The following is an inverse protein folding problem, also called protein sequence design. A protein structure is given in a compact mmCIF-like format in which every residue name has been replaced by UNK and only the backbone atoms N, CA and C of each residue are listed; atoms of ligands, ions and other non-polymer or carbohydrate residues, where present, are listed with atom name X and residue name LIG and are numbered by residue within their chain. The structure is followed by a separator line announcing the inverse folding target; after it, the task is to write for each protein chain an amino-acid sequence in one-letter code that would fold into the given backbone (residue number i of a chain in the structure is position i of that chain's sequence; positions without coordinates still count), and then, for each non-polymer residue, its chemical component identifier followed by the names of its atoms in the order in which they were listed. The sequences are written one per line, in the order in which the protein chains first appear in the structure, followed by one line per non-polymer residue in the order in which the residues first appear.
data_IF_506947591182
#
_entry.id   IF_506947591182
#
_cell.length_a   1.000
_cell.length_b   1.000
_cell.length_c   1.000
_cell.angle_alpha   90.00
_cell.angle_beta   90.00
_cell.angle_gamma   90.00
#
_symmetry.space_group_name_H-M   'P 1'
#
loop_
_entity.id
_entity.type
_entity.pdbx_description
1 polymer ?
#
# COMPACT_ATOMS: atom_id res chain seq x y z
N UNK A 1 -34.49 6.78 2.58
CA UNK A 1 -34.36 8.35 3.02
C UNK A 1 -33.19 8.15 4.36
N UNK A 2 -32.43 7.81 3.88
CA UNK A 2 -30.99 7.08 4.47
C UNK A 2 -29.61 7.68 3.91
N UNK A 3 -29.30 8.86 4.61
CA UNK A 3 -28.19 9.62 3.85
C UNK A 3 -27.01 8.86 5.34
N UNK A 4 -25.62 8.43 4.97
CA UNK A 4 -24.61 7.89 5.31
C UNK A 4 -23.21 8.29 4.92
N UNK A 5 -22.35 9.40 5.39
CA UNK A 5 -21.26 9.69 5.28
C UNK A 5 -19.94 9.49 5.86
N UNK A 6 -18.99 8.72 5.52
CA UNK A 6 -17.95 8.31 6.73
C UNK A 6 -16.96 8.21 5.28
N UNK A 7 -15.46 9.27 6.67
CA UNK A 7 -14.63 8.96 6.29
C UNK A 7 -13.03 8.75 5.72
N UNK A 8 -12.57 9.29 5.49
CA UNK A 8 -11.24 8.87 4.71
C UNK A 8 -9.77 8.91 5.85
N UNK A 9 -8.73 7.29 6.06
CA UNK A 9 -7.36 7.71 6.49
C UNK A 9 -6.56 7.57 5.20
N UNK A 10 -5.33 7.59 5.19
CA UNK A 10 -4.03 7.03 4.35
C UNK A 10 -4.06 8.55 3.06
N UNK A 11 -2.60 9.07 3.30
CA UNK A 11 -2.33 9.51 2.20
C UNK A 11 -1.20 8.95 1.33
N UNK A 12 -0.68 7.77 1.71
CA UNK A 12 -0.22 6.46 0.99
C UNK A 12 -1.38 5.96 -0.22
N UNK A 13 -2.39 5.81 0.07
CA UNK A 13 -3.25 5.36 -1.25
C UNK A 13 -3.87 5.58 -2.38
N UNK A 14 -3.91 7.40 -2.37
CA UNK A 14 -4.09 7.94 -3.37
C UNK A 14 -3.34 8.24 -4.59
N UNK A 15 -2.59 7.87 -4.61
CA UNK A 15 -1.40 8.03 -5.20
C UNK A 15 -1.03 6.80 -6.25
N UNK A 16 -1.36 5.74 -5.52
CA UNK A 16 -1.21 4.21 -6.63
C UNK A 16 -2.55 3.93 -7.53
N UNK A 17 -3.56 4.04 -6.97
CA UNK A 17 -4.77 4.13 -8.48
C UNK A 17 -4.84 4.76 -9.44
N UNK A 18 -4.40 5.91 -9.78
CA UNK A 18 -4.31 7.27 -10.65
C UNK A 18 -3.47 7.35 -11.80
N UNK A 19 -2.60 6.52 -11.32
CA UNK A 19 -1.50 6.27 -12.47
C UNK A 19 -0.63 5.03 -12.63
N UNK A 20 -1.46 4.30 -12.04
CA UNK A 20 -1.13 2.88 -12.69
C UNK A 20 -2.57 2.47 -13.58
N UNK A 21 -2.73 3.05 -14.82
CA UNK A 21 -3.26 2.62 -15.97
C UNK A 21 -2.12 2.14 -16.76
N UNK A 22 -2.24 0.80 -17.11
CA UNK A 22 -1.42 -0.18 -18.19
C UNK A 22 -1.81 0.25 -19.10
N UNK A 23 -2.32 1.58 -20.18
CA UNK A 23 -2.17 2.09 -21.21
C UNK A 23 -0.48 0.88 -21.92
N UNK A 24 -0.64 0.05 -22.49
CA UNK A 24 0.17 -0.80 -23.81
C UNK A 24 0.39 0.67 -24.74
N UNK A 25 1.76 1.02 -24.58
CA UNK A 25 2.42 1.70 -26.20
C UNK A 25 1.91 2.14 -26.46
N UNK A 26 0.47 2.61 -26.91
CA UNK A 26 0.32 3.13 -28.51
C UNK A 26 -0.51 4.36 -27.92
N UNK A 27 -0.81 5.02 -27.31
CA UNK A 27 -1.71 6.37 -26.73
C UNK A 27 -0.66 7.47 -26.22
N UNK A 28 0.09 7.89 -27.46
CA UNK A 28 1.02 8.57 -26.89
C UNK A 28 0.03 10.19 -27.51
N UNK A 29 -1.40 10.14 -26.80
CA UNK A 29 -2.88 11.10 -26.36
C UNK A 29 -2.06 12.33 -24.92
N UNK A 30 -1.57 13.66 -25.75
CA UNK A 30 -0.93 14.06 -24.53
C UNK A 30 -2.46 14.88 -23.87
N UNK A 31 -3.30 14.06 -23.11
CA UNK A 31 -3.95 14.15 -21.75
C UNK A 31 -3.65 14.66 -21.07
N UNK A 32 -4.32 16.06 -21.01
CA UNK A 32 -4.12 17.00 -19.58
C UNK A 32 -4.19 15.95 -18.30
N UNK A 33 -3.66 15.54 -17.29
CA UNK A 33 -4.10 14.79 -16.52
C UNK A 33 -4.32 15.79 -15.25
N UNK A 34 -5.87 15.76 -14.78
CA UNK A 34 -5.59 16.53 -13.40
C UNK A 34 -6.02 15.86 -12.14
N UNK A 35 -5.66 16.64 -11.01
CA UNK A 35 -5.96 15.37 -9.95
C UNK A 35 -5.56 16.12 -8.41
N UNK A 36 -6.28 16.12 -7.48
CA UNK A 36 -6.35 16.66 -6.39
C UNK A 36 -5.30 16.13 -5.13
N UNK A 37 -4.89 16.50 -4.03
CA UNK A 37 -4.40 16.14 -3.16
C UNK A 37 -5.38 16.87 -1.70
N UNK A 38 -5.77 16.14 -0.80
CA UNK A 38 -6.16 16.06 0.36
C UNK A 38 -4.90 15.67 1.40
N UNK A 39 -4.67 16.99 2.27
CA UNK A 39 -4.18 16.63 3.79
C UNK A 39 -5.12 16.19 4.48
N UNK A 40 -4.92 15.46 5.08
CA UNK A 40 -6.21 14.58 5.95
C UNK A 40 -5.61 15.51 7.24
N UNK A 41 -6.99 15.93 8.15
CA UNK A 41 -7.12 16.57 9.65
C UNK A 41 -6.24 15.25 10.14
N UNK A 42 -6.18 14.05 10.33
CA UNK A 42 -5.08 13.01 10.90
C UNK A 42 -4.08 13.37 10.81
N UNK A 43 -3.07 14.21 10.11
CA UNK A 43 -1.68 14.34 9.18
C UNK A 43 -1.20 15.57 10.15
N UNK A 44 -2.39 16.53 10.39
CA UNK A 44 -2.10 17.50 11.47
C UNK A 44 -2.20 17.03 12.74
N UNK A 45 -3.56 16.33 12.82
CA UNK A 45 -3.26 16.04 14.39
C UNK A 45 -2.20 15.10 15.03
N UNK A 46 -1.26 13.88 14.34
CA UNK A 46 -0.65 13.79 14.79
C UNK A 46 1.10 14.38 14.98
N UNK A 47 1.07 15.13 14.02
CA UNK A 47 2.41 16.25 13.99
C UNK A 47 1.65 18.10 14.58
N UNK A 48 1.34 17.39 15.67
CA UNK A 48 0.55 18.95 16.55
C UNK A 48 1.48 19.64 16.90
N UNK A 49 2.93 19.42 16.96
CA UNK A 49 3.58 20.62 17.64
C UNK A 49 5.18 20.38 16.03
N UNK A 50 4.90 19.57 15.21
CA UNK A 50 5.64 19.96 13.99
C UNK A 50 4.90 19.72 12.67
N UNK A 51 4.59 20.82 12.44
CA UNK A 51 4.26 21.66 10.64
C UNK A 51 5.00 20.62 9.90
N UNK A 52 6.23 20.77 10.50
CA UNK A 52 8.00 20.73 8.71
C UNK A 52 7.47 19.68 8.80
N UNK A 53 7.37 18.67 8.93
CA UNK A 53 6.94 16.91 8.97
C UNK A 53 5.63 16.97 8.06
N UNK A 54 4.99 17.53 7.99
CA UNK A 54 3.28 17.83 7.16
C UNK A 54 3.89 18.57 5.63
N UNK A 55 4.76 19.44 5.86
CA UNK A 55 5.27 20.14 4.96
C UNK A 55 5.80 19.58 4.23
N UNK A 56 6.66 18.95 4.30
CA UNK A 56 7.96 17.63 3.84
C UNK A 56 7.23 16.87 2.88
N UNK A 57 6.06 16.27 3.65
CA UNK A 57 5.29 15.06 3.08
C UNK A 57 4.39 16.02 1.64
N UNK A 58 3.79 17.04 1.99
CA UNK A 58 3.30 17.37 0.86
C UNK A 58 4.03 18.00 -0.23
N UNK A 59 5.28 18.79 -0.04
CA UNK A 59 5.79 18.93 -1.06
C UNK A 59 6.48 17.43 -1.84
N UNK A 60 6.69 16.60 -1.13
CA UNK A 60 7.33 15.38 -1.43
C UNK A 60 6.38 14.74 -2.40
N UNK A 61 5.26 14.78 -2.43
CA UNK A 61 3.67 14.81 -3.30
C UNK A 61 3.54 14.69 -4.55
N UNK A 62 3.66 16.39 -4.35
CA UNK A 62 3.92 17.12 -5.66
C UNK A 62 4.74 17.12 -6.52
N UNK A 63 5.93 16.69 -6.13
CA UNK A 63 7.15 16.50 -6.83
C UNK A 63 7.14 15.20 -7.58
N UNK A 64 6.97 13.91 -6.37
CA UNK A 64 6.80 12.90 -7.00
C UNK A 64 5.59 13.49 -8.73
N UNK A 65 3.96 13.05 -7.86
CA UNK A 65 3.28 13.72 -9.26
C UNK A 65 4.13 14.65 -10.41
N UNK A 66 4.54 15.26 -10.06
CA UNK A 66 5.41 15.95 -11.45
C UNK A 66 6.71 14.87 -12.29
N UNK A 67 6.96 14.43 -11.24
CA UNK A 67 8.03 13.52 -12.24
C UNK A 67 7.38 12.51 -13.15
N UNK A 68 6.75 12.05 -12.63
CA UNK A 68 5.96 10.97 -13.63
C UNK A 68 4.95 11.70 -14.30
N UNK A 69 4.52 12.88 -14.24
CA UNK A 69 3.23 13.34 -15.06
C UNK A 69 3.53 14.88 -14.96
N UNK A 70 4.82 15.91 -15.84
CA UNK A 70 5.29 17.07 -15.64
C UNK A 70 3.73 17.92 -16.14
N UNK A 71 3.23 17.42 -17.09
CA UNK A 71 1.78 18.72 -17.05
C UNK A 71 0.46 18.49 -16.86
N UNK A 72 1.02 17.36 -15.23
CA UNK A 72 -0.37 17.72 -15.08
C UNK A 72 -0.79 18.47 -13.75
N UNK A 73 -2.02 18.73 -13.70
CA UNK A 73 -2.80 20.00 -12.79
C UNK A 73 -2.95 19.42 -11.56
N UNK A 74 -2.12 19.97 -10.60
CA UNK A 74 -2.01 19.18 -9.31
C UNK A 74 -3.31 20.29 -8.29
N UNK A 75 -4.41 20.27 -7.87
CA UNK A 75 -5.22 20.73 -6.52
C UNK A 75 -4.57 20.29 -5.20
N UNK A 76 -4.53 21.73 -4.70
CA UNK A 76 -4.04 21.70 -3.47
C UNK A 76 -5.28 21.75 -2.74
N UNK A 77 -5.71 20.71 -1.67
CA UNK A 77 -6.89 21.14 -0.82
C UNK A 77 -6.17 21.56 0.17
N UNK A 78 -7.34 22.72 1.09
CA UNK A 78 -6.95 22.75 2.40
C UNK A 78 -7.28 22.58 3.69
N UNK A 79 -6.48 22.17 4.15
CA UNK A 79 -7.22 21.35 5.39
C UNK A 79 -8.27 22.16 6.68
N UNK A 80 -9.93 21.60 6.44
CA UNK A 80 -10.98 22.03 7.32
C UNK A 80 -10.10 22.30 8.89
N UNK A 81 -11.12 23.87 9.21
CA UNK A 81 -11.30 23.58 11.01
C UNK A 81 -12.11 22.45 11.59
N UNK A 82 -11.38 22.47 13.06
CA UNK A 82 -12.54 21.62 14.05
C UNK A 82 -13.42 22.86 14.33
N UNK A 83 -14.89 22.48 14.55
CA UNK A 83 -16.00 22.96 15.21
C UNK A 83 -15.21 22.97 16.45
N UNK A 84 -15.34 23.77 17.51
CA UNK A 84 -15.78 23.97 18.97
C UNK A 84 -14.65 25.08 19.64
N UNK A 85 -14.80 25.54 20.66
CA UNK A 85 -13.76 26.62 21.51
C UNK A 85 -13.16 25.72 22.73
N UNK A 86 -13.00 25.06 22.54
CA UNK A 86 -12.12 24.01 23.68
C UNK A 86 -10.33 24.27 23.10
N UNK A 87 -9.21 24.66 24.04
CA UNK A 87 -7.96 24.93 23.80
C UNK A 87 -7.53 24.05 22.91
N UNK A 88 -7.68 22.68 23.18
CA UNK A 88 -7.34 21.91 22.21
C UNK A 88 -7.66 22.19 20.66
N UNK A 89 -8.54 22.32 20.62
CA UNK A 89 -9.60 22.95 19.26
C UNK A 89 -8.98 23.97 18.44
N UNK A 90 -8.84 24.95 19.63
CA UNK A 90 -7.76 26.40 19.12
C UNK A 90 -6.75 26.36 18.36
N UNK A 91 -5.56 25.04 19.35
CA UNK A 91 -4.54 24.47 18.98
C UNK A 91 -4.32 23.94 17.32
N UNK A 92 -5.38 23.15 17.45
CA UNK A 92 -5.22 22.52 16.17
C UNK A 92 -5.74 23.32 15.36
N UNK A 93 -6.65 24.42 15.20
CA UNK A 93 -6.93 25.59 14.04
C UNK A 93 -5.91 26.18 13.89
N UNK A 94 -5.09 26.42 15.01
CA UNK A 94 -3.95 27.30 14.90
C UNK A 94 -2.68 26.28 13.38
N UNK A 95 -2.61 25.30 14.38
CA UNK A 95 -1.35 23.97 13.26
C UNK A 95 -2.40 24.14 11.65
N UNK A 96 -3.67 24.24 11.86
CA UNK A 96 -4.13 23.46 10.51
C UNK A 96 -3.59 25.08 9.87
N UNK A 97 -4.27 26.02 10.44
CA UNK A 97 -3.69 27.56 9.52
C UNK A 97 -2.47 27.83 9.30
N UNK A 98 -1.32 27.15 9.72
CA UNK A 98 0.33 27.38 9.64
C UNK A 98 0.33 26.41 8.61
N UNK A 99 -0.01 25.02 8.00
CA UNK A 99 0.08 24.02 7.22
C UNK A 99 -1.10 24.76 5.98
N UNK A 100 -1.77 25.06 5.78
CA UNK A 100 -3.01 26.36 4.80
C UNK A 100 -2.26 27.09 4.52
N UNK A 101 -1.21 27.73 5.18
CA UNK A 101 -0.43 28.64 5.04
C UNK A 101 0.54 28.49 3.70
N UNK A 102 1.18 27.31 4.26
CA UNK A 102 2.45 26.59 3.32
C UNK A 102 1.66 25.93 1.97
N UNK A 103 0.58 25.35 2.30
CA UNK A 103 0.05 24.91 0.89
C UNK A 103 -0.06 26.29 -0.05
N UNK A 104 -0.71 27.54 0.22
CA UNK A 104 -1.26 28.48 -0.50
C UNK A 104 -0.01 28.71 -0.89
N UNK A 105 1.87 28.92 -0.38
CA UNK A 105 2.77 29.46 -0.81
C UNK A 105 3.27 28.15 -1.47
N UNK A 106 2.95 26.77 -1.87
CA UNK A 106 3.56 26.17 -2.43
C UNK A 106 2.96 26.32 -3.98
N UNK A 107 1.65 26.30 -4.26
CA UNK A 107 0.90 26.78 -5.00
C UNK A 107 1.82 28.11 -5.93
N UNK A 108 1.55 28.93 -5.16
CA UNK A 108 1.89 30.27 -5.87
C UNK A 108 3.20 29.76 -6.57
N UNK A 109 4.62 28.70 -5.87
CA UNK A 109 5.85 28.41 -6.43
C UNK A 109 5.49 27.75 -7.91
N UNK A 110 4.51 27.39 -8.30
CA UNK A 110 4.66 26.14 -9.37
C UNK A 110 2.84 26.63 -9.44
N UNK A 111 2.80 27.32 -10.96
CA UNK A 111 1.84 27.66 -12.57
C UNK A 111 1.01 26.29 -12.06
N UNK A 112 1.94 25.19 -12.19
CA UNK A 112 0.54 23.57 -12.21
C UNK A 112 0.20 23.08 -11.04
N UNK A 113 0.25 23.50 -10.23
CA UNK A 113 -0.10 23.73 -8.61
C UNK A 113 -1.30 24.70 -8.01
N UNK A 114 -2.55 24.18 -8.34
CA UNK A 114 -3.30 25.49 -7.74
C UNK A 114 -3.93 24.63 -6.43
N UNK A 115 -4.68 25.97 -5.81
CA UNK A 115 -5.07 25.61 -4.26
C UNK A 115 -6.57 25.90 -4.36
N UNK A 116 -7.24 24.69 -3.87
CA UNK A 116 -8.47 24.36 -3.34
C UNK A 116 -8.68 25.10 -2.34
N UNK A 117 -8.97 26.30 -1.81
CA UNK A 117 -9.46 26.88 -0.36
C UNK A 117 -10.84 26.38 0.23
N UNK A 118 -10.60 25.13 0.54
CA UNK A 118 -12.28 24.35 1.39
C UNK A 118 -11.75 24.85 2.71
N UNK A 119 -10.66 25.31 3.68
CA UNK A 119 -10.94 26.35 4.88
C UNK A 119 -11.46 27.73 4.81
N UNK A 120 -11.58 27.89 3.75
CA UNK A 120 -12.48 29.78 3.81
C UNK A 120 -14.11 29.28 3.79
N UNK A 121 -14.25 28.25 3.30
CA UNK A 121 -15.81 27.51 3.12
C UNK A 121 -16.22 27.23 4.49
N UNK A 122 -15.40 26.15 5.49
CA UNK A 122 -15.66 26.38 6.46
C UNK A 122 -15.48 27.19 7.56
N UNK A 123 -15.10 28.13 7.05
CA UNK A 123 -14.39 29.37 8.46
C UNK A 123 -15.49 30.67 7.98
N UNK A 124 -15.68 31.24 8.73
CA UNK A 124 -16.38 32.75 8.87
C UNK A 124 -16.06 33.27 9.63
N UNK A 125 -15.21 34.53 9.53
CA UNK A 125 -14.56 35.72 10.35
C UNK A 125 -14.33 34.70 11.91
N UNK A 126 -13.25 33.82 11.27
CA UNK A 126 -12.15 33.28 12.24
C UNK A 126 -12.69 31.80 12.99
N UNK A 127 -13.90 31.75 12.66
CA UNK A 127 -14.66 31.03 13.41
C UNK A 127 -15.41 29.45 12.36
N UNK A 128 -15.52 28.11 12.45
CA UNK A 128 -15.91 27.22 11.97
C UNK A 128 -17.63 27.33 11.87
N UNK A 129 -17.77 27.40 10.92
CA UNK A 129 -19.56 27.50 9.92
C UNK A 129 -20.35 26.29 10.54
N UNK A 130 -20.64 26.55 11.94
CA UNK A 130 -21.42 25.38 12.57
C UNK A 130 -22.48 24.49 11.73
N UNK A 131 -23.00 25.05 10.77
CA UNK A 131 -24.16 24.55 9.52
C UNK A 131 -23.53 23.54 8.97
N UNK A 132 -22.22 23.57 8.64
CA UNK A 132 -21.28 22.55 7.82
C UNK A 132 -21.03 21.72 8.55
N UNK A 133 -20.97 21.42 9.59
CA UNK A 133 -20.59 20.14 11.10
C UNK A 133 -21.66 19.27 10.94
N UNK A 134 -21.70 18.41 11.04
CA UNK A 134 -22.33 17.28 11.87
C UNK A 134 -22.75 17.77 13.29
N UNK A 135 -24.03 17.91 13.25
CA UNK A 135 -24.85 18.20 14.69
C UNK A 135 -24.31 17.44 15.76
N UNK A 136 -24.13 15.98 15.42
CA UNK A 136 -24.68 14.76 16.10
C UNK A 136 -23.10 14.32 16.22
N UNK A 137 -21.75 15.21 15.74
CA UNK A 137 -20.86 14.54 16.31
C UNK A 137 -20.14 15.79 17.23
N UNK A 138 -20.06 15.25 18.35
CA UNK A 138 -19.22 16.02 19.34
C UNK A 138 -17.67 16.41 19.54
N UNK A 139 -17.12 15.39 18.42
CA UNK A 139 -15.69 15.73 17.69
C UNK A 139 -15.48 17.08 17.21
N UNK A 140 -16.41 17.37 16.57
CA UNK A 140 -16.43 18.44 15.54
C UNK A 140 -15.33 18.53 14.11
N UNK A 141 -15.45 17.25 13.86
CA UNK A 141 -14.46 16.60 13.00
C UNK A 141 -15.31 16.84 11.75
N UNK A 142 -16.48 16.18 11.63
CA UNK A 142 -17.48 15.35 10.46
C UNK A 142 -18.10 16.42 9.93
N UNK A 143 -18.20 16.52 8.99
CA UNK A 143 -19.34 17.35 8.48
C UNK A 143 -20.55 16.96 8.09
N UNK A 144 -21.36 18.04 7.98
CA UNK A 144 -22.68 17.35 7.56
C UNK A 144 -23.05 17.62 5.78
N UNK A 145 -23.76 16.99 5.32
CA UNK A 145 -24.29 16.42 4.21
C UNK A 145 -24.28 18.24 3.75
N UNK A 146 -25.27 18.85 3.95
CA UNK A 146 -24.55 20.55 3.32
C UNK A 146 -23.36 21.31 3.29
N UNK A 147 -22.28 20.65 3.98
CA UNK A 147 -20.60 21.03 4.32
C UNK A 147 -20.43 20.30 3.02
N UNK A 148 -21.08 19.03 2.84
CA UNK A 148 -20.81 17.93 1.86
C UNK A 148 -20.75 18.51 0.14
N UNK A 149 -21.39 19.24 0.34
CA UNK A 149 -22.46 19.60 -1.27
C UNK A 149 -21.60 20.77 -1.45
N UNK A 150 -21.07 21.97 -0.43
CA UNK A 150 -19.99 22.87 -0.52
C UNK A 150 -18.90 22.82 -1.00
N UNK A 151 -18.67 21.66 -0.05
CA UNK A 151 -17.08 21.13 -0.63
C UNK A 151 -16.98 20.28 -2.07
N UNK A 152 -18.02 19.84 -2.43
CA UNK A 152 -17.86 19.20 -3.52
C UNK A 152 -18.12 20.43 -4.83
N UNK A 153 -19.21 21.39 -4.80
CA UNK A 153 -19.30 22.34 -4.87
C UNK A 153 -17.38 23.03 -5.76
N UNK A 154 -16.97 23.68 -4.40
CA UNK A 154 -15.87 24.10 -4.72
C UNK A 154 -14.64 23.05 -5.38
N UNK A 155 -14.66 21.81 -5.37
CA UNK A 155 -14.01 20.56 -6.02
C UNK A 155 -14.36 20.67 -7.41
N UNK A 156 -15.45 20.68 -8.16
CA UNK A 156 -15.90 20.88 -9.13
C UNK A 156 -15.94 22.27 -9.67
N UNK A 157 -15.49 22.99 -9.04
CA UNK A 157 -15.07 24.31 -9.92
C UNK A 157 -13.81 24.09 -10.20
N UNK A 158 -12.84 23.34 -9.45
CA UNK A 158 -11.24 23.03 -9.85
C UNK A 158 -11.28 22.39 -11.24
N UNK A 159 -12.46 21.35 -11.09
CA UNK A 159 -12.03 20.30 -12.14
C UNK A 159 -12.41 20.70 -13.17
N UNK A 160 -13.94 21.48 -13.37
CA UNK A 160 -14.48 21.92 -14.49
C UNK A 160 -13.74 22.97 -15.53
N UNK A 161 -12.78 23.14 -15.71
CA UNK A 161 -11.63 23.55 -16.23
C UNK A 161 -10.99 22.40 -17.23
N UNK A 162 -11.21 21.30 -16.67
CA UNK A 162 -10.30 19.87 -17.26
C UNK A 162 -11.58 19.17 -17.64
N UNK A 163 -11.61 17.94 -18.22
CA UNK A 163 -12.00 16.41 -18.71
C UNK A 163 -11.69 16.04 -17.23
N UNK A 164 -12.69 15.55 -16.17
CA UNK A 164 -12.79 15.12 -14.75
C UNK A 164 -12.18 13.04 -15.27
N UNK A 165 -11.69 12.52 -14.59
CA UNK A 165 -12.06 11.12 -14.51
C UNK A 165 -12.76 11.19 -12.68
N UNK A 166 -14.20 10.63 -12.88
CA UNK A 166 -13.95 10.74 -11.34
C UNK A 166 -13.78 9.16 -10.76
N UNK A 167 -13.60 9.14 -9.85
CA UNK A 167 -12.94 7.84 -8.94
C UNK A 167 -14.11 7.88 -7.51
N UNK A 168 -14.98 6.90 -6.95
CA UNK A 168 -15.97 7.10 -5.77
C UNK A 168 -15.00 5.68 -5.39
N UNK A 169 -14.77 6.50 -3.85
CA UNK A 169 -14.49 6.00 -3.02
C UNK A 169 -15.53 5.53 -1.53
N UNK A 170 -15.89 4.66 -1.12
CA UNK A 170 -16.52 4.28 -0.51
C UNK A 170 -16.07 3.57 1.07
N UNK A 171 -15.80 4.17 2.31
CA UNK A 171 -15.43 3.53 3.44
C UNK A 171 -16.59 3.05 4.80
N UNK A 172 -15.95 2.36 5.54
CA UNK A 172 -16.54 1.63 6.64
C UNK A 172 -17.06 2.50 7.93
N UNK A 173 -18.30 2.27 8.27
CA UNK A 173 -18.33 2.43 9.74
C UNK A 173 -17.61 2.04 10.88
N UNK A 174 -17.68 2.81 11.64
CA UNK A 174 -16.86 2.53 13.21
C UNK A 174 -17.61 2.45 14.23
N UNK A 175 -17.25 1.48 15.38
CA UNK A 175 -18.03 0.85 16.31
C UNK A 175 -17.01 1.13 17.79
N UNK A 176 -17.45 1.26 18.88
CA UNK A 176 -16.87 1.76 20.16
C UNK A 176 -15.65 0.88 20.39
N UNK A 177 -14.50 1.14 20.81
CA UNK A 177 -13.57 0.54 21.52
C UNK A 177 -14.11 0.30 22.96
N UNK A 178 -13.24 -1.17 23.37
CA UNK A 178 -12.84 -1.81 24.69
C UNK A 178 -11.65 -2.35 24.70
N UNK A 179 -10.87 -1.19 25.40
CA UNK A 179 -9.63 -1.55 25.40
C UNK A 179 -9.17 -3.07 26.49
N UNK A 180 -9.06 -4.18 25.51
CA UNK A 180 -7.79 -5.26 26.26
C UNK A 180 -7.72 -5.98 25.28
N UNK A 181 -5.87 -6.17 25.04
CA UNK A 181 -5.66 -7.21 23.84
C UNK A 181 -4.43 -7.72 24.40
N UNK A 182 -4.46 -8.76 24.34
CA UNK A 182 -3.65 -9.79 24.16
C UNK A 182 -3.71 -10.47 22.74
N UNK A 183 -2.80 -10.16 21.50
CA UNK A 183 -3.62 -9.76 20.47
C UNK A 183 -3.49 -11.58 19.70
N UNK A 184 -4.90 -12.07 19.47
CA UNK A 184 -5.53 -13.02 19.07
C UNK A 184 -5.59 -12.66 17.46
N UNK A 185 -5.13 -14.22 16.62
CA UNK A 185 -4.64 -14.23 15.52
C UNK A 185 -5.93 -13.76 14.60
N UNK A 186 -5.97 -13.73 12.90
CA UNK A 186 -6.78 -13.15 12.20
C UNK A 186 -7.22 -14.58 11.27
N UNK A 187 -8.20 -15.65 12.06
CA UNK A 187 -8.37 -16.48 11.63
C UNK A 187 -9.98 -16.31 10.06
N UNK A 188 -10.04 -16.94 9.46
CA UNK A 188 -11.07 -15.98 8.38
C UNK A 188 -12.04 -17.65 7.43
N UNK A 189 -11.83 -18.95 8.19
CA UNK A 189 -12.38 -20.17 7.47
C UNK A 189 -14.07 -19.86 7.42
N UNK A 190 -14.75 -19.13 7.79
CA UNK A 190 -16.30 -19.25 7.40
C UNK A 190 -17.04 -18.35 6.38
N UNK A 191 -16.33 -17.16 5.87
CA UNK A 191 -16.43 -16.45 4.96
C UNK A 191 -16.02 -15.94 3.66
N UNK A 192 -16.50 -16.40 2.43
CA UNK A 192 -15.76 -16.06 1.26
C UNK A 192 -15.29 -15.04 1.42
N UNK A 193 -14.26 -14.36 0.82
CA UNK A 193 -13.89 -12.86 0.28
C UNK A 193 -14.35 -13.13 -1.08
N UNK A 194 -15.02 -13.48 -1.91
CA UNK A 194 -15.69 -13.34 -3.01
C UNK A 194 -16.79 -12.81 -2.63
N UNK A 195 -17.06 -11.68 -3.42
CA UNK A 195 -18.47 -11.05 -3.53
C UNK A 195 -19.24 -11.92 -4.76
N UNK A 196 -20.31 -12.33 -4.67
CA UNK A 196 -21.15 -12.82 -5.67
C UNK A 196 -22.14 -11.99 -6.37
N UNK A 197 -21.97 -11.72 -7.37
CA UNK A 197 -22.99 -10.75 -8.20
C UNK A 197 -24.24 -11.80 -8.64
N UNK A 198 -25.11 -10.66 -8.64
CA UNK A 198 -26.94 -11.33 -8.65
C UNK A 198 -27.24 -11.38 -10.11
N UNK A 199 -27.66 -12.77 -10.23
CA UNK A 199 -27.95 -12.67 -12.23
C UNK A 199 -28.75 -11.34 -12.95
N UNK A 200 -29.24 -10.73 -12.06
CA UNK A 200 -29.88 -9.13 -12.64
C UNK A 200 -28.88 -8.19 -12.80
N UNK A 201 -27.42 -8.39 -11.73
CA UNK A 201 -26.65 -7.43 -12.58
C UNK A 201 -25.63 -7.54 -13.83
N UNK A 202 -25.91 -8.99 -13.83
CA UNK A 202 -25.00 -9.34 -15.26
C UNK A 202 -25.81 -9.14 -16.45
N UNK A 203 -27.73 -8.69 -16.51
CA UNK A 203 -28.47 -8.22 -17.56
C UNK A 203 -27.96 -7.09 -17.75
N UNK A 204 -27.80 -5.90 -16.96
CA UNK A 204 -27.37 -4.93 -16.82
C UNK A 204 -25.82 -4.35 -17.27
N UNK A 205 -25.11 -5.37 -17.48
CA UNK A 205 -23.31 -5.08 -18.16
C UNK A 205 -23.71 -4.46 -19.80
N UNK A 206 -24.65 -4.92 -20.59
CA UNK A 206 -24.66 -4.03 -21.51
C UNK A 206 -25.23 -2.69 -22.05
N UNK A 207 -25.69 -2.16 -20.26
CA UNK A 207 -26.59 -1.10 -21.11
C UNK A 207 -25.81 0.16 -19.84
N UNK A 208 -24.31 -0.05 -19.39
CA UNK A 208 -23.81 1.23 -18.87
C UNK A 208 -22.32 0.95 -19.42
N UNK A 209 -22.12 2.87 -19.48
CA UNK A 209 -20.85 3.10 -19.92
C UNK A 209 -19.57 3.42 -18.93
N UNK A 210 -20.45 3.27 -17.37
CA UNK A 210 -19.20 3.67 -16.67
C UNK A 210 -17.87 2.21 -15.80
N UNK A 211 -17.12 2.36 -16.48
CA UNK A 211 -15.51 1.20 -16.39
C UNK A 211 -15.70 0.95 -15.02
N UNK A 212 -16.28 1.80 -13.94
CA UNK A 212 -15.64 1.37 -12.33
C UNK A 212 -16.58 0.47 -12.17
N UNK A 213 -17.80 0.15 -12.32
CA UNK A 213 -18.83 -0.29 -11.95
C UNK A 213 -18.78 -1.63 -12.86
N UNK A 214 -18.06 -1.81 -13.81
CA UNK A 214 -18.15 -2.97 -14.62
C UNK A 214 -16.44 -3.43 -14.26
N UNK A 215 -15.63 -2.75 -13.56
CA UNK A 215 -14.32 -3.44 -13.54
C UNK A 215 -14.56 -4.69 -12.30
N UNK A 216 -15.16 -4.56 -11.25
CA UNK A 216 -15.75 -5.63 -10.82
C UNK A 216 -16.07 -6.65 -10.87
N UNK A 217 -17.05 -6.69 -12.18
CA UNK A 217 -17.94 -7.77 -12.68
C UNK A 217 -16.93 -8.54 -13.64
N UNK A 218 -16.14 -7.93 -14.33
CA UNK A 218 -14.60 -8.36 -14.94
C UNK A 218 -13.90 -9.46 -13.68
N UNK A 219 -14.19 -8.72 -12.86
CA UNK A 219 -12.55 -9.29 -11.51
C UNK A 219 -13.70 -10.64 -11.39
N UNK A 220 -14.89 -10.54 -10.50
CA UNK A 220 -15.19 -11.52 -10.76
C UNK A 220 -15.19 -13.18 -11.74
N UNK A 221 -15.57 -12.63 -12.85
CA UNK A 221 -15.31 -12.97 -14.36
C UNK A 221 -14.18 -14.19 -14.70
N UNK A 222 -13.35 -12.99 -14.54
CA UNK A 222 -11.85 -13.37 -14.66
C UNK A 222 -11.25 -14.35 -13.52
N UNK A 223 -12.30 -14.81 -12.36
CA UNK A 223 -11.70 -15.21 -11.41
C UNK A 223 -12.42 -16.81 -11.81
N UNK A 224 -13.53 -16.67 -12.24
CA UNK A 224 -14.47 -17.75 -12.86
C UNK A 224 -13.53 -18.38 -13.90
N UNK A 225 -12.94 -17.35 -15.03
CA UNK A 225 -12.45 -18.45 -15.86
C UNK A 225 -10.92 -18.65 -15.76
N UNK A 226 -10.44 -18.02 -14.65
CA UNK A 226 -9.00 -18.73 -14.48
C UNK A 226 -9.10 -20.36 -13.36
N UNK A 227 -10.42 -20.40 -13.65
CA UNK A 227 -10.58 -22.11 -13.16
C UNK A 227 -10.09 -22.27 -11.24
N UNK A 228 -10.19 -21.22 -10.50
CA UNK A 228 -9.94 -20.92 -9.54
C UNK A 228 -11.15 -21.55 -8.68
N UNK A 229 -10.82 -22.18 -7.56
CA UNK A 229 -11.74 -22.35 -6.41
C UNK A 229 -12.46 -21.27 -6.02
N UNK A 230 -14.08 -21.15 -6.22
CA UNK A 230 -14.39 -19.78 -5.65
C UNK A 230 -14.72 -20.15 -4.06
N UNK A 231 -14.57 -21.01 -3.66
CA UNK A 231 -14.66 -21.32 -2.43
C UNK A 231 -13.58 -21.81 -1.75
N UNK A 232 -13.27 -21.39 -0.62
CA UNK A 232 -12.09 -21.87 0.24
C UNK A 232 -12.02 -23.01 0.78
N UNK A 233 -10.73 -23.25 1.58
CA UNK A 233 -10.79 -24.22 2.52
C UNK A 233 -10.35 -23.67 3.77
N UNK A 234 -10.20 -24.62 4.66
CA UNK A 234 -9.28 -24.03 5.94
C UNK A 234 -9.21 -25.42 6.68
N UNK A 235 -8.15 -25.59 7.23
CA UNK A 235 -8.06 -26.61 8.56
C UNK A 235 -8.15 -26.08 9.92
N UNK A 236 -7.98 -24.58 9.62
CA UNK A 236 -8.00 -23.47 11.09
C UNK A 236 -9.89 -23.52 11.35
N UNK A 237 -10.05 -24.66 12.18
CA UNK A 237 -11.32 -24.42 12.80
C UNK A 237 -11.75 -23.38 13.47
N UNK A 238 -11.26 -22.56 13.76
CA UNK A 238 -11.62 -20.93 14.74
C UNK A 238 -12.00 -19.96 14.14
N UNK A 239 -13.37 -19.87 15.03
CA UNK A 239 -14.17 -18.60 14.54
C UNK A 239 -13.31 -17.35 13.88
N UNK A 240 -14.03 -16.57 12.76
CA UNK A 240 -12.84 -15.59 12.75
C UNK A 240 -13.10 -14.56 13.35
N UNK A 241 -11.86 -13.78 13.83
CA UNK A 241 -12.05 -12.88 14.90
C UNK A 241 -12.04 -11.46 14.10
N UNK A 242 -12.45 -10.13 14.79
CA UNK A 242 -12.32 -9.04 15.15
C UNK A 242 -11.28 -8.91 13.31
N UNK A 243 -10.27 -9.03 13.36
CA UNK A 243 -9.23 -8.95 12.68
C UNK A 243 -9.43 -9.72 11.15
N UNK A 244 -10.18 -10.90 11.26
CA UNK A 244 -10.42 -11.94 10.43
C UNK A 244 -11.33 -11.47 9.22
N UNK A 245 -12.27 -10.79 9.89
CA UNK A 245 -13.48 -9.99 9.14
C UNK A 245 -12.74 -9.09 8.63
N UNK A 246 -12.34 -7.94 9.24
CA UNK A 246 -11.42 -7.13 8.82
C UNK A 246 -10.83 -7.43 7.17
N UNK A 247 -9.66 -8.43 7.26
CA UNK A 247 -9.61 -8.80 5.56
C UNK A 247 -10.25 -9.11 4.96
N UNK A 248 -11.12 -9.77 5.31
CA UNK A 248 -12.32 -10.37 4.15
C UNK A 248 -13.04 -9.22 3.44
N UNK A 249 -13.47 -8.39 4.51
CA UNK A 249 -14.04 -7.06 4.04
C UNK A 249 -12.62 -6.14 3.38
N UNK A 250 -11.94 -6.67 3.91
CA UNK A 250 -10.29 -5.47 2.72
C UNK A 250 -10.59 -6.30 1.12
N UNK A 251 -10.57 -7.42 1.64
CA UNK A 251 -10.34 -8.21 0.30
C UNK A 251 -11.42 -8.03 -0.78
N UNK A 252 -12.98 -7.97 -0.17
CA UNK A 252 -14.17 -7.93 -1.05
C UNK A 252 -13.95 -6.32 -1.87
N UNK A 253 -13.44 -5.60 -0.47
CA UNK A 253 -13.99 -3.88 -1.30
C UNK A 253 -12.54 -3.35 -2.43
N UNK A 254 -11.83 -4.24 -1.70
CA UNK A 254 -10.44 -4.29 -2.79
C UNK A 254 -10.07 -4.99 -4.39
N UNK A 255 -11.03 -5.65 -4.56
CA UNK A 255 -11.26 -6.86 -5.66
C UNK A 255 -9.64 -8.04 -5.72
N UNK A 256 -9.20 -8.05 -4.19
CA UNK A 256 -8.50 -9.29 -4.16
C UNK A 256 -9.30 -10.42 -3.26
N UNK A 257 -8.38 -11.15 -3.34
CA UNK A 257 -8.49 -12.65 -3.00
C UNK A 257 -7.57 -13.38 -2.80
N UNK A 258 -8.17 -13.88 -1.79
CA UNK A 258 -6.89 -15.03 -0.70
C UNK A 258 -6.46 -16.49 -1.41
N UNK A 259 -4.92 -16.35 -1.82
CA UNK A 259 -4.77 -17.48 -2.68
C UNK A 259 -4.76 -18.74 -1.89
N UNK A 260 -4.54 -18.68 -0.70
CA UNK A 260 -4.79 -19.94 0.22
C UNK A 260 -5.63 -21.00 -0.35
N UNK A 261 -5.67 -22.04 -0.25
CA UNK A 261 -6.32 -23.17 -0.52
C UNK A 261 -7.23 -23.06 -2.02
N UNK A 262 -6.87 -22.20 -2.82
CA UNK A 262 -7.40 -21.67 -3.85
C UNK A 262 -5.92 -22.10 -5.37
N UNK A 263 -5.32 -22.01 -5.01
CA UNK A 263 -4.12 -22.41 -5.99
C UNK A 263 -3.65 -23.54 -6.00
N UNK A 264 -3.53 -23.95 -7.24
CA UNK A 264 -2.52 -25.40 -7.17
C UNK A 264 -1.20 -25.93 -6.61
N UNK A 265 -0.96 -26.86 -6.13
CA UNK A 265 0.06 -27.00 -5.08
C UNK A 265 -0.55 -27.68 -3.87
N UNK A 266 0.41 -27.89 -2.51
CA UNK A 266 0.17 -28.74 -1.57
C UNK A 266 -1.41 -28.41 -0.60
N UNK A 267 -1.64 -26.98 -0.71
CA UNK A 267 -2.74 -26.34 -0.12
C UNK A 267 -3.86 -26.39 -0.78
N UNK A 268 -3.91 -26.96 -1.93
CA UNK A 268 -5.13 -26.75 -3.17
C UNK A 268 -6.31 -27.19 -2.12
N UNK A 269 -7.63 -26.92 -2.09
CA UNK A 269 -8.17 -27.78 -1.62
C UNK A 269 -8.09 -27.96 -0.07
N UNK A 270 -7.30 -27.84 0.43
CA UNK A 270 -6.91 -28.16 2.03
C UNK A 270 -6.83 -27.14 2.91
N UNK A 271 -6.14 -25.99 2.45
CA UNK A 271 -6.16 -24.59 3.52
C UNK A 271 -5.21 -25.14 4.79
N UNK A 272 -4.09 -25.68 4.43
CA UNK A 272 -3.05 -25.77 5.85
C UNK A 272 -3.18 -24.55 6.69
N UNK A 273 -3.29 -24.78 7.84
CA UNK A 273 -2.46 -23.14 8.77
C UNK A 273 -1.37 -23.49 9.11
N UNK A 274 -0.96 -22.03 8.50
CA UNK A 274 0.45 -21.31 8.67
C UNK A 274 1.03 -21.10 10.03
N UNK A 275 0.19 -21.18 11.29
CA UNK A 275 1.17 -21.13 12.73
C UNK A 275 0.66 -22.24 13.39
N UNK A 276 1.53 -22.42 14.20
CA UNK A 276 2.19 -23.84 14.63
C UNK A 276 1.15 -25.18 14.59
N UNK A 277 0.83 -25.18 13.70
CA UNK A 277 -0.26 -26.29 12.82
C UNK A 277 -1.95 -25.89 13.46
N UNK A 278 -2.18 -24.98 13.89
CA UNK A 278 -3.28 -24.55 14.91
C UNK A 278 -3.68 -23.75 14.37
N UNK A 279 -3.45 -22.43 13.12
CA UNK A 279 -4.03 -21.57 12.63
C UNK A 279 -3.59 -20.98 11.54
N UNK A 280 -4.58 -20.17 11.00
CA UNK A 280 -4.38 -19.86 9.28
C UNK A 280 -4.06 -18.16 9.72
N UNK A 281 -3.08 -17.59 9.76
CA UNK A 281 -2.67 -15.96 9.68
C UNK A 281 -1.99 -15.49 8.72
N UNK A 282 -1.35 -16.46 7.89
CA UNK A 282 -0.29 -16.00 6.36
C UNK A 282 -1.42 -16.00 5.47
N UNK A 283 -1.83 -14.96 4.71
CA UNK A 283 -2.12 -15.28 3.54
C UNK A 283 -1.94 -14.46 2.50
N UNK A 284 -1.87 -15.10 1.21
CA UNK A 284 -1.35 -14.89 0.10
C UNK A 284 -2.61 -13.97 -0.44
N UNK A 285 -2.57 -12.52 -0.65
CA UNK A 285 -3.56 -11.58 -1.29
C UNK A 285 -3.01 -10.99 -2.89
N UNK A 286 -4.18 -11.73 -3.63
CA UNK A 286 -4.01 -12.11 -5.79
C UNK A 286 -4.88 -11.01 -6.13
N UNK A 287 -4.97 -10.24 -6.83
CA UNK A 287 -6.03 -9.65 -7.60
C UNK A 287 -6.30 -10.98 -8.89
N UNK A 288 -7.38 -10.84 -9.44
CA UNK A 288 -8.12 -11.47 -10.41
C UNK A 288 -7.10 -12.35 -11.54
N UNK A 289 -6.49 -11.04 -12.14
CA UNK A 289 -5.71 -11.28 -13.18
C UNK A 289 -4.45 -11.94 -12.78
N UNK A 290 -4.06 -12.12 -11.49
CA UNK A 290 -2.77 -13.17 -11.00
C UNK A 290 -3.24 -14.31 -11.43
N UNK A 291 -4.06 -15.32 -10.83
CA UNK A 291 -4.12 -16.05 -10.66
C UNK A 291 -4.12 -17.04 -11.48
N UNK A 292 -3.91 -17.07 -13.22
CA UNK A 292 -3.50 -17.55 -14.61
C UNK A 292 -2.31 -17.90 -14.59
N UNK A 293 -1.52 -16.70 -13.85
CA UNK A 293 -0.06 -17.09 -13.40
C UNK A 293 0.66 -17.34 -12.63
N UNK A 294 0.06 -18.36 -11.98
CA UNK A 294 0.36 -18.99 -10.50
C UNK A 294 0.48 -20.37 -11.10
N UNK A 295 1.55 -21.11 -11.10
CA UNK A 295 1.30 -22.61 -11.37
C UNK A 295 1.47 -23.64 -9.93
N UNK A 296 1.89 -22.83 -9.01
CA UNK A 296 2.10 -23.82 -8.00
C UNK A 296 2.16 -22.40 -6.65
N UNK A 297 1.54 -22.76 -5.88
CA UNK A 297 1.76 -22.29 -4.26
C UNK A 297 1.39 -23.66 -3.67
N UNK A 298 2.51 -23.30 -2.27
CA UNK A 298 2.86 -24.02 -1.09
C UNK A 298 3.05 -23.68 0.03
N UNK A 299 2.34 -24.54 0.81
CA UNK A 299 2.30 -23.86 2.17
C UNK A 299 3.75 -24.70 3.06
N UNK A 300 4.78 -24.36 3.68
CA UNK A 300 6.69 -25.24 3.37
C UNK A 300 6.06 -26.00 4.88
N UNK A 301 6.80 -27.00 5.41
CA UNK A 301 6.95 -27.32 6.47
C UNK A 301 7.23 -26.05 7.45
N UNK A 302 7.16 -26.41 9.23
CA UNK A 302 7.42 -25.77 9.65
C UNK A 302 9.10 -25.87 10.02
N UNK A 303 9.62 -24.29 9.68
CA UNK A 303 11.40 -24.69 9.74
C UNK A 303 11.94 -23.62 11.27
N UNK A 304 12.07 -24.18 12.42
CA UNK A 304 12.83 -23.57 13.50
C UNK A 304 13.92 -22.72 12.83
N UNK A 305 14.61 -22.80 11.87
CA UNK A 305 15.65 -22.12 11.67
C UNK A 305 15.23 -21.01 10.94
N UNK A 306 14.29 -20.62 10.35
CA UNK A 306 13.29 -19.68 9.61
C UNK A 306 12.10 -18.92 10.37
N UNK A 307 11.87 -19.62 11.44
CA UNK A 307 10.49 -19.08 12.24
C UNK A 307 10.47 -19.39 13.36
N UNK A 308 9.82 -19.05 14.82
CA UNK A 308 9.85 -19.32 15.72
C UNK A 308 7.88 -20.07 15.99
N UNK A 309 7.40 -19.56 14.76
CA UNK A 309 5.56 -20.04 15.00
C UNK A 309 5.13 -20.27 13.75
N UNK A 310 5.64 -19.71 12.77
CA UNK A 310 5.23 -19.61 11.35
C UNK A 310 5.57 -20.42 9.96
N UNK A 311 4.66 -21.28 8.94
CA UNK A 311 5.45 -21.92 7.97
C UNK A 311 5.40 -20.50 6.96
N UNK A 312 6.52 -21.36 6.34
CA UNK A 312 6.45 -20.18 5.19
C UNK A 312 5.39 -20.57 3.81
N UNK A 313 5.51 -19.30 3.23
CA UNK A 313 4.39 -19.43 2.08
C UNK A 313 5.66 -19.69 0.51
N UNK A 314 5.33 -20.26 -0.26
CA UNK A 314 6.01 -20.59 -1.54
C UNK A 314 5.02 -20.63 -2.71
N UNK A 315 5.41 -19.79 -3.82
CA UNK A 315 4.50 -19.27 -4.62
C UNK A 315 5.53 -19.64 -6.36
N UNK A 316 5.11 -19.77 -7.30
CA UNK A 316 5.53 -19.82 -8.93
C UNK A 316 4.91 -19.24 -9.35
N UNK A 317 5.51 -18.18 -10.37
CA UNK A 317 4.97 -17.71 -11.71
C UNK A 317 5.07 -18.38 -12.98
N UNK A 318 4.24 -18.13 -13.96
CA UNK A 318 4.26 -18.95 -15.25
C UNK A 318 4.46 -17.71 -15.76
N UNK A 319 5.89 -17.19 -16.12
CA UNK A 319 6.16 -16.20 -17.02
C UNK A 319 6.72 -16.76 -18.26
N UNK A 320 5.14 -16.78 -18.97
CA UNK A 320 5.55 -16.69 -20.61
C UNK A 320 5.92 -15.68 -20.94
N UNK A 321 7.65 -15.68 -21.05
CA UNK A 321 8.30 -14.66 -21.70
C UNK A 321 8.31 -14.36 -22.98
N UNK A 322 7.21 -13.70 -24.08
CA UNK A 322 7.29 -13.74 -25.28
C UNK A 322 8.86 -13.06 -25.42
N UNK A 323 10.05 -14.20 -25.67
CA UNK A 323 11.29 -13.28 -26.21
C UNK A 323 11.00 -12.54 -27.46
N UNK A 324 10.21 -11.72 -27.55
CA UNK A 324 10.24 -10.77 -28.53
C UNK A 324 11.82 -10.43 -29.01
N UNK A 325 12.37 -11.61 -29.66
CA UNK A 325 13.62 -10.91 -30.36
C UNK A 325 13.45 -9.31 -30.63
N UNK A 326 13.91 -8.78 -29.55
CA UNK A 326 14.39 -7.26 -30.05
C UNK A 326 15.06 -7.50 -31.01
N UNK A 327 14.68 -6.81 -32.39
CA UNK A 327 15.65 -6.33 -33.30
C UNK A 327 16.40 -5.49 -32.78
N UNK A 328 17.87 -5.50 -33.05
CA UNK A 328 18.89 -5.23 -32.27
C UNK A 328 19.16 -3.71 -33.10
N UNK A 329 17.97 -2.72 -32.21
CA UNK A 329 18.40 -1.44 -33.17
C UNK A 329 19.09 -0.59 -31.89
N UNK A 330 20.64 -0.71 -32.10
CA UNK A 330 21.58 -0.58 -31.89
C UNK A 330 22.42 0.48 -30.66
N UNK A 331 20.75 1.28 -30.44
CA UNK A 331 21.30 2.88 -30.12
C UNK A 331 20.61 3.31 -28.97
N UNK A 332 20.15 2.50 -27.45
CA UNK A 332 20.20 3.19 -26.18
C UNK A 332 21.43 2.80 -25.35
N UNK A 333 22.27 3.42 -25.05
CA UNK A 333 23.48 3.17 -24.45
C UNK A 333 22.89 4.21 -23.13
N UNK A 334 22.46 3.78 -21.68
CA UNK A 334 22.51 4.37 -20.49
C UNK A 334 20.85 3.57 -19.66
N UNK A 335 20.58 2.75 -20.04
CA UNK A 335 20.29 1.90 -18.53
C UNK A 335 21.00 1.85 -17.67
N UNK A 336 20.76 2.45 -16.75
CA UNK A 336 20.94 2.16 -15.00
C UNK A 336 20.80 0.78 -14.88
N UNK A 337 22.26 0.01 -14.75
CA UNK A 337 22.47 -1.03 -14.76
C UNK A 337 22.03 -1.74 -13.35
N UNK A 338 20.93 -2.11 -13.03
CA UNK A 338 20.68 -3.37 -11.91
C UNK A 338 21.45 -4.47 -12.33
N UNK A 339 22.38 -5.03 -11.14
CA UNK A 339 22.91 -6.13 -11.12
C UNK A 339 22.35 -7.08 -11.27
N UNK A 340 22.32 -7.84 -12.63
CA UNK A 340 21.70 -8.63 -12.42
C UNK A 340 22.63 -10.28 -12.20
N UNK A 341 21.94 -11.04 -11.41
CA UNK A 341 22.75 -12.11 -11.09
C UNK A 341 23.20 -12.72 -12.31
N UNK A 342 24.02 -13.22 -12.21
CA UNK A 342 24.80 -14.33 -13.93
C UNK A 342 25.47 -15.42 -13.08
N UNK A 343 24.92 -16.64 -13.49
CA UNK A 343 25.28 -17.91 -13.12
C UNK A 343 26.06 -18.31 -13.00
N UNK A 344 27.23 -18.03 -13.74
CA UNK A 344 28.69 -18.11 -14.39
C UNK A 344 29.65 -17.01 -12.88
N UNK A 345 28.88 -16.69 -12.38
CA UNK A 345 29.73 -15.59 -11.26
C UNK A 345 29.36 -16.66 -10.06
N UNK A 346 28.85 -17.84 -9.76
CA UNK A 346 28.50 -17.82 -8.81
C UNK A 346 29.57 -18.25 -8.01
N UNK A 347 30.14 -19.25 -8.90
CA UNK A 347 31.79 -19.95 -8.65
C UNK A 347 32.57 -18.96 -7.63
N UNK A 348 32.77 -17.64 -8.72
CA UNK A 348 33.59 -16.73 -8.51
C UNK A 348 33.27 -15.96 -6.96
N UNK A 349 31.96 -15.67 -6.67
CA UNK A 349 31.36 -15.42 -5.36
C UNK A 349 32.00 -16.08 -4.35
N UNK A 350 31.41 -17.05 -4.10
CA UNK A 350 32.45 -18.34 -3.44
C UNK A 350 33.67 -18.61 -3.48
N UNK A 351 34.38 -18.92 -4.06
CA UNK A 351 35.83 -18.46 -4.36
C UNK A 351 36.11 -17.12 -3.25
N UNK A 352 35.94 -16.24 -3.84
CA UNK A 352 36.28 -15.01 -3.02
C UNK A 352 35.84 -14.83 -1.78
N UNK A 353 34.51 -15.41 -1.50
CA UNK A 353 34.10 -15.46 -0.46
C UNK A 353 35.16 -16.25 0.83
N UNK A 354 35.15 -17.44 -0.11
CA UNK A 354 36.00 -18.57 0.58
C UNK A 354 37.77 -17.76 1.19
N UNK A 355 37.93 -16.62 0.47
CA UNK A 355 39.56 -16.43 0.30
C UNK A 355 39.14 -15.19 1.42
N UNK A 356 38.52 -14.98 1.95
CA UNK A 356 38.34 -13.93 3.26
C UNK A 356 38.09 -14.79 4.20
N UNK A 357 38.32 -16.03 4.28
CA UNK A 357 38.56 -17.15 5.51
C UNK A 357 39.09 -15.93 6.73
N UNK A 358 39.96 -15.54 6.77
CA UNK A 358 40.30 -14.54 7.98
C UNK A 358 39.51 -13.56 8.52
N UNK A 359 38.63 -13.31 8.17
CA UNK A 359 37.48 -12.44 8.17
C UNK A 359 35.92 -13.60 9.27
N UNK A 360 36.72 -14.69 9.00
CA UNK A 360 35.66 -15.84 9.37
C UNK A 360 35.84 -16.56 10.62
N UNK A 361 37.40 -16.50 11.02
CA UNK A 361 38.29 -16.80 12.22
C UNK A 361 37.72 -15.70 13.21
N UNK A 362 37.66 -14.71 12.61
CA UNK A 362 37.52 -13.11 13.52
C UNK A 362 36.32 -13.13 14.34
N UNK A 363 34.96 -13.89 13.42
CA UNK A 363 33.35 -14.11 13.83
C UNK A 363 33.28 -15.36 14.50
N UNK A 364 34.00 -16.51 14.55
CA UNK A 364 34.20 -17.32 15.43
C UNK A 364 34.68 -16.97 16.78
N UNK A 365 35.79 -16.07 16.58
CA UNK A 365 36.33 -15.91 17.97
C UNK A 365 35.62 -15.08 18.90
N UNK A 366 34.58 -13.47 18.11
CA UNK A 366 33.51 -13.46 18.45
C UNK A 366 32.42 -14.43 19.24
N UNK A 367 32.19 -15.38 18.66
CA UNK A 367 31.14 -16.05 18.84
C UNK A 367 31.01 -16.45 20.58
N UNK A 368 32.85 -17.35 20.80
CA UNK A 368 33.36 -18.20 21.55
C UNK A 368 33.61 -17.36 22.91
N UNK A 369 33.71 -16.19 22.72
CA UNK A 369 33.84 -15.04 23.97
C UNK A 369 32.66 -15.05 24.99
N UNK A 370 32.76 -14.85 26.47
CA UNK A 370 31.40 -14.75 26.81
C UNK A 370 31.15 -13.37 27.49
N UNK A 371 30.07 -12.91 27.25
CA UNK A 371 29.44 -11.39 26.98
C UNK A 371 28.82 -11.08 28.09
N UNK A 372 28.81 -10.09 28.85
CA UNK A 372 27.41 -9.37 29.94
C UNK A 372 26.49 -9.70 28.95
N UNK A 373 26.59 -9.08 27.65
CA UNK A 373 25.54 -8.41 26.65
C UNK A 373 25.14 -9.48 25.48
N UNK A 374 24.41 -10.75 25.45
CA UNK A 374 24.64 -11.65 24.45
C UNK A 374 23.72 -11.11 22.57
N UNK A 375 22.95 -9.85 23.21
CA UNK A 375 22.06 -9.35 22.16
C UNK A 375 23.03 -8.24 21.14
N UNK A 376 24.04 -7.18 22.02
CA UNK A 376 24.74 -6.59 21.05
C UNK A 376 25.66 -7.30 20.74
N UNK A 377 26.13 -8.37 21.20
CA UNK A 377 27.23 -9.59 20.51
C UNK A 377 26.73 -10.28 18.95
N UNK A 378 25.31 -10.60 19.11
CA UNK A 378 24.71 -11.01 17.97
C UNK A 378 24.68 -10.07 16.96
N UNK A 379 24.25 -8.61 17.35
CA UNK A 379 23.81 -7.85 16.53
C UNK A 379 25.74 -7.16 15.76
N UNK A 380 26.54 -7.18 16.54
CA UNK A 380 27.86 -6.74 16.11
C UNK A 380 28.33 -8.32 14.65
N UNK A 381 28.05 -9.52 15.44
CA UNK A 381 28.01 -10.46 14.54
C UNK A 381 27.10 -10.32 12.59
N UNK A 382 26.18 -10.17 12.98
CA UNK A 382 25.30 -10.08 12.52
C UNK A 382 26.00 -9.08 11.21
N UNK A 383 26.42 -8.03 11.58
CA UNK A 383 26.65 -6.49 11.08
C UNK A 383 27.70 -7.32 10.31
N UNK A 384 29.30 -7.79 10.68
CA UNK A 384 30.53 -8.08 10.46
C UNK A 384 30.04 -9.34 9.18
N UNK A 385 29.36 -10.22 9.55
CA UNK A 385 28.57 -11.31 8.54
C UNK A 385 28.12 -10.46 7.12
N UNK A 386 27.30 -9.60 7.24
CA UNK A 386 26.65 -8.70 6.40
C UNK A 386 27.55 -7.77 5.91
N UNK A 387 28.76 -7.31 6.29
CA UNK A 387 29.65 -6.57 5.54
C UNK A 387 30.81 -7.63 4.81
N UNK A 388 31.29 -8.75 5.21
CA UNK A 388 32.00 -9.76 4.35
C UNK A 388 30.94 -10.33 3.17
N UNK A 389 29.99 -10.49 3.27
CA UNK A 389 28.90 -10.78 2.12
C UNK A 389 28.75 -9.38 1.13
N UNK A 390 28.37 -8.10 1.71
CA UNK A 390 28.42 -6.97 0.77
C UNK A 390 30.13 -6.56 0.13
N UNK A 391 30.97 -6.76 0.61
CA UNK A 391 32.63 -6.51 0.32
C UNK A 391 32.49 -7.51 -0.97
N UNK A 392 32.48 -8.91 -0.66
CA UNK A 392 32.71 -10.02 -1.54
C UNK A 392 31.81 -9.56 -3.12
N UNK A 393 30.26 -9.12 -2.73
CA UNK A 393 29.31 -8.92 -3.75
C UNK A 393 30.07 -7.75 -4.81
N UNK A 394 30.43 -6.59 -3.99
CA UNK A 394 31.36 -5.46 -4.47
C UNK A 394 32.02 -5.60 -5.60
N UNK A 395 33.17 -6.63 -4.95
CA UNK A 395 34.74 -7.02 -6.01
C UNK A 395 34.33 -8.10 -6.76
N UNK A 396 33.17 -8.69 -7.11
CA UNK A 396 32.97 -9.89 -7.58
C UNK A 396 31.59 -9.65 -8.81
N UNK A 397 30.85 -8.57 -8.50
CA UNK A 397 29.73 -7.54 -9.49
C UNK A 397 30.07 -6.49 -9.89
N UNK A 398 31.48 -5.81 -9.65
CA UNK A 398 31.93 -4.95 -10.36
C UNK A 398 31.00 -3.39 -10.20
N UNK A 399 29.81 -3.33 -8.96
CA UNK A 399 28.88 -2.27 -9.09
C UNK A 399 29.53 -1.06 -9.23
N UNK A 400 29.62 -0.47 -10.18
CA UNK A 400 29.63 0.75 -11.21
C UNK A 400 28.23 1.53 -10.32
N UNK A 401 28.30 2.14 -9.41
CA UNK A 401 27.39 2.33 -8.10
C UNK A 401 27.21 2.34 -7.26
N UNK A 402 26.95 3.92 -6.83
CA UNK A 402 26.41 3.71 -5.01
C UNK A 402 25.48 2.69 -4.65
N UNK A 403 25.71 1.66 -4.25
CA UNK A 403 24.50 0.65 -3.63
C UNK A 403 23.71 1.58 -2.46
N UNK A 404 22.65 1.44 -2.40
CA UNK A 404 21.22 1.61 -1.54
C UNK A 404 21.29 0.01 -1.33
N UNK A 405 21.38 0.22 -0.07
CA UNK A 405 21.61 -1.24 0.83
C UNK A 405 21.17 -2.65 -0.47
N UNK A 406 22.24 -3.48 -0.16
CA UNK A 406 21.60 -5.26 -0.17
C UNK A 406 21.14 -5.67 1.43
N UNK A 407 19.83 -5.18 1.17
CA UNK A 407 18.96 -6.15 2.21
C UNK A 407 19.19 -8.15 1.86
N UNK A 408 20.29 -8.60 2.86
CA UNK A 408 19.91 -10.30 3.29
C UNK A 408 18.89 -10.33 4.15
N UNK A 409 17.73 -10.69 4.07
CA UNK A 409 17.13 -11.59 4.86
C UNK A 409 17.58 -12.03 5.89
N UNK A 410 18.36 -11.91 6.41
CA UNK A 410 18.40 -12.50 7.78
C UNK A 410 17.13 -12.41 8.68
N UNK A 411 16.69 -13.27 9.18
CA UNK A 411 15.73 -12.84 10.42
C UNK A 411 16.43 -12.89 11.69
N UNK A 412 15.84 -11.77 11.75
CA UNK A 412 16.01 -10.96 13.49
C UNK A 412 15.70 -12.18 13.89
N UNK A 413 16.61 -13.10 15.00
CA UNK A 413 16.10 -13.28 16.40
C UNK A 413 16.05 -12.58 16.80
N UNK A 414 14.48 -12.75 17.53
CA UNK A 414 14.01 -12.28 18.57
C UNK A 414 13.69 -13.20 20.12
#
# INVERSE_FOLDING_TARGET
MFTTVHQISKLDLIIRRNLFCNCKSSCQNSFNRTGSFYLGTNDITRNRSDTDEVNVNATSAVNCVKSRSPNAKIGLCTSIPRKGKRQNILKFDETTQSVNNFLAKLSKKDSSVSLIDTFNIFCQNGNAVRLLYNINDPSGVYISDKGVDKYIVELSSFFDNTRVVEAIVHTPALRKRNLSSNTTPSSTEKQDDVVIPDDSLFDILDDFEDDNFVSYLYDYQNVCDSNVSLKRCSKDSSVPNNHGYKLIDFCKRNNLYIGNSRLPGNDYMIGLTTCKSVSLIDYLLLSSSIFPLIQEFNVLEFNPLFSDVHCGLCFCFHASVNIFTAHSDDNCSSQRGHAQWVPDEENRFIETLISDVTKLDEISVLLSEDSNDPKERINIVVDKIGDIFKSTANRVFKLKGKILSIWIFLPTLV
#
